data_IF_450090045322
#
_entry.id   IF_450090045322
#
_cell.length_a   1.000
_cell.length_b   1.000
_cell.length_c   1.000
_cell.angle_alpha   90.00
_cell.angle_beta   90.00
_cell.angle_gamma   90.00
#
_symmetry.space_group_name_H-M   'P 1'
#
loop_
_entity.id
_entity.type
_entity.pdbx_description
1 polymer ?
#
# COMPACT_ATOMS: atom_id res chain seq x y z
N UNK A 1 -1.78 21.09 9.69
CA UNK A 1 -1.44 21.29 11.30
C UNK A 1 -0.90 19.52 11.44
N UNK A 2 -0.39 18.98 10.28
CA UNK A 2 0.35 17.53 10.18
C UNK A 2 1.32 17.35 10.96
N UNK A 3 3.00 18.69 10.66
CA UNK A 3 3.93 18.58 10.62
C UNK A 3 3.98 18.89 12.15
N UNK A 4 3.28 19.37 13.07
CA UNK A 4 3.58 19.96 14.59
C UNK A 4 3.96 18.47 15.20
N UNK A 5 3.51 17.16 14.40
CA UNK A 5 3.00 16.02 15.62
C UNK A 5 3.94 14.90 15.26
N UNK A 6 4.71 15.23 14.03
CA UNK A 6 6.00 14.46 13.99
C UNK A 6 6.80 14.84 14.71
N UNK A 7 7.06 16.24 14.58
CA UNK A 7 8.67 17.06 15.52
C UNK A 7 8.41 16.48 17.17
N UNK A 8 7.38 16.48 17.39
CA UNK A 8 6.90 15.93 18.85
C UNK A 8 7.21 15.33 19.23
N UNK A 9 6.96 14.07 18.37
CA UNK A 9 7.72 12.33 18.93
C UNK A 9 8.84 12.21 18.71
N UNK A 10 9.92 12.91 17.81
CA UNK A 10 11.57 12.98 18.11
C UNK A 10 11.96 13.33 18.99
N UNK A 11 11.77 14.49 19.40
CA UNK A 11 12.17 15.31 20.88
C UNK A 11 12.04 14.64 21.32
N UNK A 12 11.33 13.90 22.10
CA UNK A 12 11.23 13.25 23.70
C UNK A 12 12.07 11.72 23.74
N UNK A 13 12.71 11.51 22.66
CA UNK A 13 13.76 10.65 21.99
C UNK A 13 15.44 11.11 22.55
N UNK A 14 15.23 12.12 22.05
CA UNK A 14 17.01 12.92 22.61
C UNK A 14 17.13 13.48 23.84
N UNK A 15 15.64 13.56 24.89
CA UNK A 15 16.22 14.58 26.20
C UNK A 15 16.58 13.31 27.07
N UNK A 16 16.43 12.16 27.15
CA UNK A 16 16.70 10.96 27.98
C UNK A 16 18.58 11.08 28.16
N UNK A 17 19.50 11.33 27.62
CA UNK A 17 20.81 10.75 27.67
C UNK A 17 21.44 11.47 28.80
N UNK A 18 21.05 12.59 29.14
CA UNK A 18 22.02 13.91 30.31
C UNK A 18 20.94 13.35 31.75
N UNK A 19 21.75 12.85 31.93
CA UNK A 19 22.15 12.46 33.39
C UNK A 19 21.31 11.29 34.53
N UNK A 20 22.71 10.29 34.51
CA UNK A 20 22.61 9.47 35.70
C UNK A 20 24.27 9.09 35.64
N UNK A 21 24.79 9.79 36.18
CA UNK A 21 26.54 8.96 37.21
C UNK A 21 25.93 7.50 38.07
N UNK A 22 25.41 6.66 37.33
CA UNK A 22 25.52 5.56 38.13
C UNK A 22 25.41 4.35 37.12
N UNK A 23 26.54 3.35 37.72
CA UNK A 23 27.34 2.14 37.26
C UNK A 23 26.22 0.83 37.66
N UNK A 24 24.93 1.46 37.49
CA UNK A 24 24.09 -0.18 38.09
C UNK A 24 22.90 0.13 36.97
N UNK A 25 23.22 -0.98 36.56
CA UNK A 25 21.84 -1.27 35.36
C UNK A 25 21.81 -0.85 34.05
N UNK A 26 22.13 -0.64 33.16
CA UNK A 26 21.59 -0.43 31.56
C UNK A 26 20.16 -0.92 31.25
N UNK A 27 19.94 -2.07 31.54
CA UNK A 27 18.57 -2.63 31.20
C UNK A 27 17.50 -1.58 31.02
N UNK A 28 17.11 -0.91 31.84
CA UNK A 28 15.78 0.10 31.51
C UNK A 28 16.22 1.12 30.10
N UNK A 29 16.98 1.46 30.69
CA UNK A 29 17.86 2.53 29.27
C UNK A 29 17.53 1.15 27.53
N UNK A 30 18.06 0.11 27.81
CA UNK A 30 18.53 -0.90 26.41
C UNK A 30 16.88 -1.14 26.07
N UNK A 31 15.88 -1.86 27.28
CA UNK A 31 14.44 -1.91 26.99
C UNK A 31 13.52 -0.92 26.25
N UNK A 32 14.11 0.35 26.87
CA UNK A 32 13.10 1.52 26.24
C UNK A 32 13.28 2.13 25.00
N UNK A 33 14.99 1.25 24.63
CA UNK A 33 15.32 1.67 22.83
C UNK A 33 14.92 0.63 22.43
N UNK A 34 14.91 -0.08 22.22
CA UNK A 34 14.69 -1.68 21.33
C UNK A 34 13.09 -1.32 21.34
N UNK A 35 12.28 -1.06 22.55
CA UNK A 35 11.07 -0.92 22.25
C UNK A 35 10.42 0.09 21.59
N UNK A 36 11.30 1.25 21.66
CA UNK A 36 11.51 2.61 20.53
C UNK A 36 11.42 2.45 19.30
N UNK A 37 12.35 1.28 18.89
CA UNK A 37 12.82 1.24 17.26
C UNK A 37 11.75 -0.03 16.76
N UNK A 38 11.21 -1.10 17.74
CA UNK A 38 10.06 -2.12 17.33
C UNK A 38 8.92 -1.05 17.32
N UNK A 39 8.62 -0.47 18.17
CA UNK A 39 7.19 0.28 17.73
C UNK A 39 7.18 1.53 16.39
N UNK A 40 8.41 2.11 16.32
CA UNK A 40 8.66 2.55 14.98
C UNK A 40 8.75 2.01 13.71
N UNK A 41 9.02 0.73 13.63
CA UNK A 41 9.21 -0.47 12.51
C UNK A 41 7.93 -0.49 12.54
N UNK A 42 7.02 -1.21 13.91
CA UNK A 42 5.07 -1.49 13.56
C UNK A 42 4.86 -0.27 12.34
N UNK A 43 4.86 1.03 12.89
CA UNK A 43 4.16 2.06 12.52
C UNK A 43 5.06 2.28 11.00
N UNK A 44 5.65 2.14 10.55
CA UNK A 44 6.37 2.31 9.25
C UNK A 44 7.02 0.76 8.59
N UNK A 45 6.80 -0.35 9.00
CA UNK A 45 6.63 -1.94 8.33
C UNK A 45 6.03 -2.19 6.82
N UNK A 46 4.95 -1.47 7.22
CA UNK A 46 3.84 -2.15 5.45
C UNK A 46 4.85 -1.40 4.50
N UNK A 47 4.63 0.30 4.77
CA UNK A 47 5.64 0.89 4.19
C UNK A 47 6.67 0.43 3.56
N UNK A 48 7.45 0.10 4.52
CA UNK A 48 8.96 -0.04 4.07
C UNK A 48 9.12 -1.54 3.38
N UNK A 49 8.54 -2.61 3.69
CA UNK A 49 8.19 -3.86 2.96
C UNK A 49 7.77 -3.70 1.77
N UNK A 50 6.95 -2.48 1.60
CA UNK A 50 6.39 -2.24 -0.07
C UNK A 50 6.80 -1.58 -0.98
N UNK A 51 7.25 -0.78 -0.36
CA UNK A 51 8.51 0.40 -0.80
C UNK A 51 10.43 -0.29 -1.26
N UNK A 52 10.66 -0.45 -0.20
CA UNK A 52 12.03 -0.91 0.57
C UNK A 52 12.11 -2.50 0.72
N UNK A 53 11.70 -3.71 -0.17
CA UNK A 53 11.64 -4.76 1.22
C UNK A 53 13.33 -4.92 1.51
N UNK A 54 14.27 -5.22 0.17
CA UNK A 54 15.35 -5.27 0.85
C UNK A 54 16.54 -4.93 2.28
N UNK A 55 15.61 -3.83 2.49
CA UNK A 55 16.39 -2.70 3.52
C UNK A 55 15.28 -2.89 5.02
N UNK A 56 14.12 -3.54 4.57
CA UNK A 56 13.20 -3.40 5.50
C UNK A 56 13.83 -5.03 6.33
N UNK A 57 14.01 -5.90 5.24
CA UNK A 57 14.79 -7.23 5.78
C UNK A 57 15.95 -6.63 6.49
N UNK A 58 16.77 -6.38 5.97
CA UNK A 58 17.92 -5.60 6.43
C UNK A 58 17.67 -5.31 7.79
N UNK A 59 17.01 -4.39 8.03
CA UNK A 59 16.29 -3.65 9.55
C UNK A 59 15.95 -4.21 10.69
N UNK A 60 15.22 -5.30 10.09
CA UNK A 60 14.32 -6.20 11.02
C UNK A 60 15.58 -7.73 11.37
N UNK A 61 16.43 -7.41 10.64
CA UNK A 61 17.56 -8.29 10.85
C UNK A 61 18.70 -7.75 11.83
N UNK A 62 18.82 -6.19 11.63
CA UNK A 62 19.48 -5.63 13.30
C UNK A 62 18.90 -5.48 14.41
N UNK A 63 17.00 -5.55 14.17
CA UNK A 63 16.26 -5.28 15.68
C UNK A 63 16.66 -6.58 15.81
N UNK A 64 16.23 -7.82 15.31
CA UNK A 64 17.02 -8.83 16.04
C UNK A 64 17.94 -9.68 16.73
N UNK A 65 18.71 -8.84 16.00
CA UNK A 65 20.11 -8.86 16.78
C UNK A 65 20.66 -7.35 18.11
N UNK A 66 19.34 -6.78 17.91
CA UNK A 66 19.51 -6.23 18.99
C UNK A 66 18.51 -6.80 20.30
N UNK A 67 17.62 -7.57 19.86
CA UNK A 67 16.62 -8.49 20.70
C UNK A 67 17.40 -9.80 21.31
N UNK A 68 18.07 -10.14 20.60
CA UNK A 68 19.25 -11.26 21.26
C UNK A 68 20.21 -10.80 22.25
N UNK A 69 21.00 -9.59 21.68
CA UNK A 69 22.18 -8.95 22.56
C UNK A 69 21.20 -8.72 24.40
N UNK A 70 19.71 -8.18 24.08
CA UNK A 70 18.80 -7.81 25.23
C UNK A 70 18.93 -8.91 25.80
N UNK A 71 18.50 -10.19 25.48
CA UNK A 71 17.93 -11.94 26.08
C UNK A 71 19.34 -12.59 27.15
N UNK A 72 20.70 -11.77 25.95
CA UNK A 72 21.48 -12.30 26.71
C UNK A 72 22.35 -11.26 27.34
N UNK A 73 21.67 -10.12 28.37
CA UNK A 73 21.71 -9.52 28.98
C UNK A 73 23.17 -8.48 28.65
N UNK A 74 23.21 -8.17 26.90
CA UNK A 74 24.10 -7.47 26.54
C UNK A 74 24.24 -6.15 26.63
N UNK A 75 22.93 -5.61 27.76
CA UNK A 75 22.52 -4.61 27.75
C UNK A 75 23.37 -2.69 27.29
N UNK A 76 24.29 -3.06 27.86
CA UNK A 76 25.75 -1.83 27.18
C UNK A 76 25.89 -1.79 25.66
N UNK A 77 25.46 -3.12 24.94
CA UNK A 77 25.72 -3.03 23.66
C UNK A 77 24.49 -2.86 22.80
N UNK A 78 23.15 -3.40 23.73
CA UNK A 78 21.93 -2.59 22.59
C UNK A 78 21.70 -0.98 22.96
N UNK A 79 22.31 -0.10 24.32
CA UNK A 79 21.98 1.02 24.22
C UNK A 79 23.63 1.39 23.29
N UNK A 80 24.34 0.73 22.92
CA UNK A 80 25.19 1.23 22.41
C UNK A 80 25.03 1.57 20.90
N UNK A 81 24.35 0.53 19.89
CA UNK A 81 24.27 0.13 19.33
C UNK A 81 22.46 0.33 18.34
N UNK A 82 21.49 0.63 19.06
CA UNK A 82 20.30 1.23 19.04
C UNK A 82 20.22 2.92 18.59
N UNK A 83 21.26 3.24 18.69
CA UNK A 83 21.12 5.15 18.09
C UNK A 83 21.59 4.50 16.34
N UNK A 84 22.21 3.67 15.66
CA UNK A 84 22.43 3.54 14.56
C UNK A 84 21.37 2.97 13.69
N UNK A 85 21.01 2.17 14.39
CA UNK A 85 19.40 1.34 13.73
C UNK A 85 18.40 2.59 13.55
N UNK A 86 18.27 3.03 14.80
CA UNK A 86 17.51 4.08 14.85
C UNK A 86 17.32 5.11 13.75
N UNK A 87 18.57 5.64 13.65
CA UNK A 87 18.98 6.62 11.79
C UNK A 87 18.82 5.69 11.11
N UNK A 88 19.40 4.63 10.78
CA UNK A 88 18.91 3.93 9.52
C UNK A 88 17.31 3.44 9.05
N UNK A 89 16.76 3.45 10.25
CA UNK A 89 15.02 2.98 9.82
C UNK A 89 14.20 4.32 9.48
N UNK A 90 14.98 5.87 10.29
CA UNK A 90 14.38 7.08 9.76
C UNK A 90 14.73 7.43 8.26
N UNK A 91 15.99 6.82 8.15
CA UNK A 91 16.23 7.10 6.76
C UNK A 91 15.32 6.36 5.46
N UNK A 92 15.45 4.96 5.81
CA UNK A 92 14.52 3.98 5.17
C UNK A 92 12.74 4.12 5.12
N UNK A 93 12.53 5.24 6.54
CA UNK A 93 10.98 5.89 6.40
C UNK A 93 11.23 6.71 5.42
N UNK A 94 12.53 8.09 5.23
CA UNK A 94 12.01 9.01 4.23
C UNK A 94 12.67 8.12 2.96
N UNK A 95 13.28 7.18 2.52
CA UNK A 95 13.35 6.81 1.31
C UNK A 95 12.20 6.07 0.94
N UNK A 96 11.61 5.47 1.97
CA UNK A 96 10.22 4.65 1.14
C UNK A 96 8.99 5.87 0.72
N UNK A 97 9.45 6.81 1.79
CA UNK A 97 8.20 8.31 1.21
C UNK A 97 8.64 8.40 0.12
N UNK A 98 10.21 8.32 -0.85
CA UNK A 98 10.46 9.17 -2.06
C UNK A 98 9.58 7.98 -3.29
N UNK A 99 10.14 6.42 -3.14
CA UNK A 99 9.47 5.69 -3.53
C UNK A 99 8.53 5.45 -3.63
N UNK A 100 7.42 5.35 -2.79
CA UNK A 100 5.78 5.90 -3.03
C UNK A 100 5.20 7.00 -3.63
N UNK A 101 6.22 8.32 -3.70
CA UNK A 101 6.06 9.10 -4.47
C UNK A 101 6.14 8.80 -5.86
N UNK A 102 6.85 8.17 -6.13
CA UNK A 102 7.59 8.04 -8.16
C UNK A 102 6.79 7.13 -7.84
N UNK A 103 6.74 5.63 -7.02
CA UNK A 103 5.13 4.97 -7.76
C UNK A 103 4.11 5.44 -8.36
N UNK A 104 3.54 6.62 -7.28
CA UNK A 104 2.32 7.16 -7.49
C UNK A 104 1.95 7.65 -8.69
N UNK A 105 3.35 8.60 -9.70
CA UNK A 105 3.40 9.11 -10.76
C UNK A 105 3.07 8.21 -11.83
N UNK A 106 3.23 6.77 -11.77
CA UNK A 106 3.35 5.64 -12.50
C UNK A 106 1.72 5.66 -12.76
N UNK A 107 1.27 5.36 -11.10
CA UNK A 107 -0.07 4.86 -11.07
C UNK A 107 -0.92 6.02 -11.38
N UNK A 108 -0.98 7.04 -11.08
CA UNK A 108 -1.56 8.14 -11.61
C UNK A 108 -1.61 7.99 -13.28
N UNK A 109 -0.73 8.19 -13.95
CA UNK A 109 -0.80 8.11 -15.82
C UNK A 109 -1.86 6.97 -15.90
N UNK A 110 -1.76 5.53 -15.25
CA UNK A 110 -2.48 4.52 -15.49
C UNK A 110 -4.35 4.57 -14.79
N UNK A 111 -4.40 5.70 -14.02
CA UNK A 111 -5.53 6.27 -13.81
C UNK A 111 -6.21 7.34 -14.63
N UNK A 112 -5.07 8.14 -15.05
CA UNK A 112 -5.66 8.67 -16.45
C UNK A 112 -5.99 7.84 -17.91
N UNK A 113 -5.00 6.82 -17.94
CA UNK A 113 -5.42 6.07 -19.29
C UNK A 113 -6.72 5.14 -19.16
N UNK A 114 -6.85 4.84 -17.73
CA UNK A 114 -7.93 4.07 -16.95
C UNK A 114 -9.48 4.66 -17.34
N UNK A 115 -9.53 6.03 -16.84
CA UNK A 115 -10.97 7.27 -17.04
C UNK A 115 -10.78 7.57 -18.48
N UNK A 116 -10.30 7.13 -19.47
CA UNK A 116 -10.20 7.87 -20.76
C UNK A 116 -11.06 6.85 -21.74
N UNK A 117 -10.48 5.58 -21.30
CA UNK A 117 -10.74 3.84 -21.91
C UNK A 117 -11.70 3.40 -21.58
N UNK A 118 -12.25 2.70 -20.20
CA UNK A 118 -12.89 2.82 -19.59
C UNK A 118 -14.79 3.22 -19.96
N UNK A 119 -15.06 4.30 -19.75
CA UNK A 119 -15.70 4.84 -19.92
C UNK A 119 -16.92 4.45 -21.65
N UNK A 120 -16.09 4.37 -22.62
CA UNK A 120 -15.82 4.16 -23.98
C UNK A 120 -16.22 2.64 -23.87
N UNK A 121 -15.45 2.02 -23.37
CA UNK A 121 -16.35 0.32 -23.29
C UNK A 121 -17.59 0.08 -22.16
N UNK A 122 -17.61 0.78 -21.18
CA UNK A 122 -18.92 0.96 -20.91
C UNK A 122 -19.70 1.31 -22.09
N UNK A 123 -20.02 2.18 -22.52
CA UNK A 123 -20.56 2.89 -23.39
C UNK A 123 -20.76 1.62 -24.89
N UNK A 124 -20.21 0.87 -25.33
CA UNK A 124 -20.02 0.02 -26.03
C UNK A 124 -20.85 -1.12 -26.03
N UNK A 125 -20.55 -1.58 -24.48
CA UNK A 125 -21.18 -2.74 -23.72
C UNK A 125 -22.78 -2.02 -24.00
N UNK A 126 -23.04 -1.23 -23.32
CA UNK A 126 -24.24 -0.47 -22.91
C UNK A 126 -25.38 -0.84 -24.68
N UNK A 127 -24.44 -0.32 -25.52
CA UNK A 127 -25.31 -0.11 -26.85
C UNK A 127 -25.59 -1.42 -27.20
N UNK A 128 -24.53 -2.31 -27.04
CA UNK A 128 -24.50 -3.47 -28.10
C UNK A 128 -25.75 -4.64 -27.33
N UNK A 129 -25.65 -4.10 -25.61
CA UNK A 129 -27.08 -4.77 -24.72
C UNK A 129 -28.37 -4.51 -25.34
N UNK A 130 -28.60 -3.11 -25.77
CA UNK A 130 -29.59 -2.76 -25.66
C UNK A 130 -29.52 -3.12 -27.35
N UNK A 131 -28.86 -3.33 -28.15
CA UNK A 131 -29.36 -3.91 -29.71
C UNK A 131 -30.04 -5.39 -29.54
N UNK A 132 -29.37 -6.28 -28.78
CA UNK A 132 -29.50 -7.50 -28.10
C UNK A 132 -30.75 -7.58 -27.65
N UNK A 133 -31.24 -6.66 -27.22
CA UNK A 133 -32.73 -6.71 -26.36
C UNK A 133 -32.78 -7.99 -25.20
N UNK A 134 -31.95 -8.29 -24.54
CA UNK A 134 -32.18 -9.44 -23.39
C UNK A 134 -32.29 -10.74 -24.18
N UNK A 135 -31.46 -10.76 -25.44
CA UNK A 135 -31.35 -12.15 -26.12
C UNK A 135 -29.56 -12.73 -26.16
N UNK A 136 -29.36 -13.56 -25.83
CA UNK A 136 -28.28 -14.06 -26.20
C UNK A 136 -27.32 -14.03 -27.57
N UNK A 137 -26.15 -13.85 -27.91
CA UNK A 137 -25.64 -13.75 -29.20
C UNK A 137 -25.82 -15.34 -29.79
N UNK A 138 -26.05 -15.41 -30.93
CA UNK A 138 -25.65 -16.32 -31.63
C UNK A 138 -24.79 -17.41 -31.56
N UNK A 139 -25.31 -18.78 -30.77
CA UNK A 139 -24.29 -20.03 -30.72
C UNK A 139 -24.18 -19.83 -28.85
N UNK A 140 -24.58 -18.52 -28.11
CA UNK A 140 -24.07 -18.36 -26.84
C UNK A 140 -25.29 -19.32 -25.76
N UNK A 141 -24.79 -19.84 -24.99
CA UNK A 141 -26.00 -20.25 -23.97
C UNK A 141 -26.53 -19.09 -22.94
N UNK A 142 -27.70 -19.28 -22.58
CA UNK A 142 -28.61 -17.93 -22.28
C UNK A 142 -28.37 -17.87 -20.63
N UNK A 143 -28.05 -19.13 -19.86
CA UNK A 143 -27.40 -19.16 -18.77
C UNK A 143 -26.00 -18.01 -18.61
N UNK A 144 -25.07 -18.46 -19.07
CA UNK A 144 -23.35 -17.67 -19.46
C UNK A 144 -23.90 -16.49 -20.05
N UNK A 145 -24.83 -16.04 -20.60
CA UNK A 145 -24.95 -14.82 -21.30
C UNK A 145 -25.44 -13.69 -20.41
N UNK A 146 -26.65 -14.04 -19.40
CA UNK A 146 -27.13 -13.88 -17.90
C UNK A 146 -25.89 -13.42 -17.33
N UNK A 147 -25.02 -14.47 -16.62
CA UNK A 147 -24.04 -14.28 -16.12
C UNK A 147 -23.16 -12.92 -16.30
N UNK A 148 -22.42 -12.92 -17.49
CA UNK A 148 -21.85 -12.38 -18.65
C UNK A 148 -22.81 -10.83 -17.87
N UNK A 149 -23.72 -10.82 -18.31
CA UNK A 149 -24.57 -9.05 -17.86
C UNK A 149 -24.35 -9.23 -16.31
N UNK A 150 -24.62 -10.05 -15.69
CA UNK A 150 -24.61 -9.66 -14.22
C UNK A 150 -23.00 -8.74 -13.67
N UNK A 151 -22.56 -9.69 -14.17
CA UNK A 151 -20.77 -9.35 -13.74
C UNK A 151 -20.53 -8.12 -14.65
N UNK A 152 -21.07 -7.31 -15.89
CA UNK A 152 -21.12 -6.74 -16.31
C UNK A 152 -21.48 -5.15 -15.58
N UNK A 153 -23.07 -5.75 -14.87
CA UNK A 153 -23.28 -4.20 -14.12
C UNK A 153 -22.83 -4.23 -12.81
N UNK A 154 -22.35 -5.57 -12.14
CA UNK A 154 -21.51 -4.91 -10.78
C UNK A 154 -20.73 -4.60 -11.06
N UNK A 155 -19.70 -4.85 -12.84
CA UNK A 155 -18.31 -3.88 -12.91
C UNK A 155 -18.59 -2.34 -12.95
N UNK A 156 -19.60 -1.84 -13.56
CA UNK A 156 -19.61 -0.80 -13.99
C UNK A 156 -20.27 0.06 -12.55
N UNK A 157 -21.35 -0.85 -11.62
CA UNK A 157 -21.11 0.02 -10.64
C UNK A 157 -20.21 0.24 -9.72
N UNK A 158 -19.01 -0.73 -9.59
CA UNK A 158 -18.10 -0.75 -8.98
C UNK A 158 -17.04 0.62 -9.88
N UNK A 159 -17.07 0.95 -10.86
CA UNK A 159 -16.36 1.75 -11.49
C UNK A 159 -16.68 3.22 -11.15
N UNK A 160 -18.32 3.22 -10.75
CA UNK A 160 -18.47 4.59 -10.56
C UNK A 160 -18.35 4.79 -9.16
N UNK A 161 -18.29 4.12 -8.52
CA UNK A 161 -18.32 4.08 -7.37
C UNK A 161 -16.41 4.62 -6.92
N UNK A 162 -15.78 3.38 -8.06
CA UNK A 162 -14.09 3.97 -7.81
C UNK A 162 -13.55 5.29 -8.49
N UNK A 163 -14.70 5.77 -9.68
CA UNK A 163 -14.56 6.99 -9.89
C UNK A 163 -14.89 8.19 -9.24
N UNK A 164 -15.97 8.21 -8.32
CA UNK A 164 -16.25 8.93 -7.77
C UNK A 164 -15.77 9.34 -5.93
N UNK A 165 -15.27 8.12 -5.73
CA UNK A 165 -14.73 8.10 -3.98
C UNK A 165 -12.73 7.90 -4.31
N UNK A 166 -12.52 7.91 -5.00
CA UNK A 166 -10.91 8.20 -5.10
C UNK A 166 -10.57 9.13 -3.99
N UNK A 167 -9.28 8.26 -2.94
CA UNK A 167 -8.94 9.39 -2.04
C UNK A 167 -7.50 9.26 -2.37
N UNK A 168 -6.69 9.66 -1.41
CA UNK A 168 -5.08 9.72 -1.58
C UNK A 168 -4.40 8.84 -0.86
N UNK A 169 -4.89 8.17 0.02
CA UNK A 169 -5.17 6.82 0.82
C UNK A 169 -5.29 5.53 0.17
N UNK A 170 -6.50 5.30 -0.90
CA UNK A 170 -6.79 4.24 -1.30
C UNK A 170 -6.33 4.29 -3.23
N UNK A 171 -5.54 5.24 -2.99
CA UNK A 171 -5.38 6.06 -4.53
C UNK A 171 -5.12 4.46 -5.46
N UNK A 172 -4.22 3.66 -5.08
CA UNK A 172 -3.18 3.03 -5.40
C UNK A 172 -4.11 1.52 -5.31
N UNK A 173 -4.83 1.51 -4.38
CA UNK A 173 -5.88 0.31 -4.29
C UNK A 173 -6.90 0.15 -5.53
N UNK A 174 -7.14 1.59 -5.52
CA UNK A 174 -8.28 2.12 -6.70
C UNK A 174 -7.86 1.74 -8.20
N UNK A 175 -6.86 1.90 -8.12
CA UNK A 175 -6.58 2.21 -9.91
C UNK A 175 -5.76 0.44 -10.01
N UNK A 176 -6.03 -0.40 -9.37
CA UNK A 176 -5.53 -2.32 -9.43
C UNK A 176 -6.79 -2.11 -9.09
N UNK A 177 -7.83 -2.28 -8.98
CA UNK A 177 -9.48 -2.74 -8.90
C UNK A 177 -9.68 -2.43 -10.23
N UNK A 178 -9.65 -0.86 -10.73
CA UNK A 178 -9.69 -0.51 -11.80
C UNK A 178 -9.38 -1.13 -13.04
N UNK A 179 -8.10 -1.50 -12.86
CA UNK A 179 -7.60 -2.33 -13.80
C UNK A 179 -8.11 -3.66 -14.06
N UNK A 180 -8.70 -4.62 -12.76
CA UNK A 180 -9.67 -5.50 -12.92
C UNK A 180 -10.89 -5.43 -13.43
N UNK A 181 -11.62 -3.93 -13.26
CA UNK A 181 -12.62 -3.87 -13.69
C UNK A 181 -12.87 -3.14 -15.51
N UNK A 182 -11.54 -2.95 -15.78
CA UNK A 182 -11.30 -3.17 -17.60
C UNK A 182 -11.31 -4.30 -18.29
N UNK A 183 -10.72 -5.32 -17.12
CA UNK A 183 -10.65 -6.69 -17.86
C UNK A 183 -11.92 -7.30 -17.95
N UNK A 184 -13.02 -6.76 -16.69
CA UNK A 184 -14.22 -7.31 -16.97
C UNK A 184 -15.13 -6.88 -18.16
N UNK A 185 -14.88 -5.87 -18.08
CA UNK A 185 -15.77 -5.04 -19.42
C UNK A 185 -15.17 -5.54 -21.15
N UNK A 186 -13.76 -5.40 -21.13
CA UNK A 186 -12.73 -6.22 -22.31
C UNK A 186 -13.40 -7.47 -22.21
N UNK A 187 -13.70 -8.07 -21.60
CA UNK A 187 -14.60 -9.95 -21.44
C UNK A 187 -15.98 -9.80 -21.99
N UNK A 188 -16.42 -8.99 -20.83
CA UNK A 188 -17.95 -8.35 -21.74
C UNK A 188 -18.10 -8.35 -23.06
N UNK A 189 -17.42 -7.19 -23.66
CA UNK A 189 -17.32 -7.04 -25.06
C UNK A 189 -17.09 -7.92 -26.14
N UNK A 190 -16.16 -8.64 -25.62
CA UNK A 190 -15.88 -10.20 -26.47
C UNK A 190 -16.91 -11.03 -26.67
N UNK A 191 -17.14 -11.49 -25.33
CA UNK A 191 -18.57 -12.32 -25.20
C UNK A 191 -19.89 -11.73 -26.26
N UNK A 192 -20.18 -10.17 -26.07
CA UNK A 192 -20.65 -9.58 -26.62
C UNK A 192 -20.73 -9.76 -28.33
N UNK A 193 -19.41 -9.95 -29.01
CA UNK A 193 -19.12 -10.10 -30.01
C UNK A 193 -18.76 -8.51 -31.17
N UNK A 194 -18.38 -7.81 -29.76
CA UNK A 194 -17.91 -6.57 -30.40
C UNK A 194 -16.37 -6.43 -30.28
N UNK A 195 -15.82 -6.33 -31.39
CA UNK A 195 -14.53 -6.92 -31.74
C UNK A 195 -13.74 -5.66 -30.81
N UNK A 196 -12.45 -6.38 -30.28
CA UNK A 196 -11.18 -5.34 -29.41
C UNK A 196 -11.08 -3.66 -30.55
N UNK A 197 -11.70 -2.86 -30.23
CA UNK A 197 -11.38 -1.34 -30.64
C UNK A 197 -9.65 -0.69 -30.05
#
# INVERSE_FOLDING_TARGET
MTILRTAALYAALAAGLLGLSGCANQQVPAEQALAGIEKSLEGSGEQLKKYLPERYEAIVAKVEGLRSSLAQSEYRKVVKEAPAVVEELRRAVADAAISRAEARIAVEAEWNDLIKVVPGMITAADERLAKLAGRPPEGTDREAFQQVVARYQEARTAWGEAASSIETSTFEATVANSRNLKAVFAETLAALGVPAS
#
